data_IF_428205977610
#
_entry.id   IF_428205977610
#
_cell.length_a   1.000
_cell.length_b   1.000
_cell.length_c   1.000
_cell.angle_alpha   90.00
_cell.angle_beta   90.00
_cell.angle_gamma   90.00
#
_symmetry.space_group_name_H-M   'P 1'
#
loop_
_entity.id
_entity.type
_entity.pdbx_description
1 polymer ?
#
# COMPACT_ATOMS: atom_id res chain seq x y z
N UNK A 1 24.15 -17.25 17.24
CA UNK A 1 25.47 -16.73 16.88
C UNK A 1 26.59 -17.22 17.69
N UNK A 2 25.86 -16.64 19.13
CA UNK A 2 27.21 -16.28 19.85
C UNK A 2 27.89 -17.80 20.32
N UNK A 3 27.09 -18.96 20.44
CA UNK A 3 27.74 -19.82 20.46
C UNK A 3 28.60 -20.43 19.77
N UNK A 4 28.39 -20.32 18.41
CA UNK A 4 29.08 -20.51 16.73
C UNK A 4 30.54 -19.91 17.06
N UNK A 5 30.99 -18.85 17.15
CA UNK A 5 32.13 -18.47 17.56
C UNK A 5 32.70 -17.92 18.79
N UNK A 6 31.73 -18.94 19.36
CA UNK A 6 32.71 -19.73 20.74
C UNK A 6 33.46 -21.20 20.76
N UNK A 7 32.29 -22.25 19.94
CA UNK A 7 32.73 -22.93 18.95
C UNK A 7 33.93 -22.89 17.89
N UNK A 8 34.13 -22.40 17.33
CA UNK A 8 35.24 -21.95 16.22
C UNK A 8 36.35 -20.84 17.25
N UNK A 9 36.38 -20.26 18.18
CA UNK A 9 37.25 -19.73 19.02
C UNK A 9 37.92 -21.00 19.72
N UNK A 10 36.87 -21.98 20.71
CA UNK A 10 37.51 -23.29 21.11
C UNK A 10 37.86 -24.09 20.20
N UNK A 11 37.91 -24.63 18.96
CA UNK A 11 38.37 -25.46 18.15
C UNK A 11 39.81 -24.72 18.04
N UNK A 12 39.82 -23.77 17.60
CA UNK A 12 41.37 -22.92 16.34
C UNK A 12 42.31 -23.15 18.17
N UNK A 13 41.57 -22.56 19.35
CA UNK A 13 42.80 -22.69 20.58
C UNK A 13 42.44 -24.32 21.35
N UNK A 14 41.68 -25.18 21.08
CA UNK A 14 42.38 -26.19 21.04
C UNK A 14 43.33 -27.35 19.98
N UNK A 15 42.98 -26.82 19.08
CA UNK A 15 44.18 -27.02 18.03
C UNK A 15 45.62 -26.46 17.93
N UNK A 16 45.20 -25.55 18.74
CA UNK A 16 46.95 -24.45 18.41
C UNK A 16 47.52 -25.35 20.04
N UNK A 17 46.69 -25.34 21.01
CA UNK A 17 47.48 -25.82 22.33
C UNK A 17 47.42 -27.84 22.17
N UNK A 18 46.96 -28.24 21.07
CA UNK A 18 47.33 -29.60 20.61
C UNK A 18 48.46 -29.17 20.07
N UNK A 19 48.66 -28.41 18.97
CA UNK A 19 49.84 -28.12 18.18
C UNK A 19 51.13 -27.90 18.70
N UNK A 20 50.87 -27.02 19.95
CA UNK A 20 51.91 -26.46 20.89
C UNK A 20 52.46 -27.60 22.24
N UNK A 21 51.51 -28.58 22.64
CA UNK A 21 51.57 -29.52 22.99
C UNK A 21 52.23 -30.50 22.57
N UNK A 22 52.07 -31.07 21.06
CA UNK A 22 53.34 -32.02 20.33
C UNK A 22 54.36 -31.63 20.36
N UNK A 23 54.85 -30.28 19.49
CA UNK A 23 55.94 -29.32 19.65
C UNK A 23 57.00 -29.36 20.94
N UNK A 24 55.94 -29.40 22.00
CA UNK A 24 56.97 -29.19 23.53
C UNK A 24 57.04 -31.39 23.19
N UNK A 25 56.14 -31.94 23.76
CA UNK A 25 56.74 -32.85 23.65
C UNK A 25 57.36 -33.94 22.73
N UNK A 26 57.88 -33.44 21.76
CA UNK A 26 59.10 -33.66 20.31
C UNK A 26 60.16 -33.32 21.22
N UNK A 27 60.66 -32.17 21.91
CA UNK A 27 61.59 -31.32 22.54
C UNK A 27 61.82 -31.56 23.64
N UNK A 28 60.97 -32.24 24.62
CA UNK A 28 61.29 -32.67 25.94
C UNK A 28 62.02 -34.45 25.86
N UNK A 29 60.87 -35.09 25.02
CA UNK A 29 61.39 -36.59 24.75
C UNK A 29 62.66 -36.84 24.16
N UNK A 30 63.54 -36.99 24.74
CA UNK A 30 65.08 -37.55 23.98
C UNK A 30 64.74 -38.15 22.57
N UNK A 31 65.31 -37.91 21.50
CA UNK A 31 64.84 -38.13 20.27
C UNK A 31 64.80 -39.45 19.85
N UNK A 32 64.08 -40.15 20.51
CA UNK A 32 63.52 -41.58 19.39
C UNK A 32 62.88 -40.96 18.20
N UNK A 33 62.56 -41.94 16.95
CA UNK A 33 62.38 -41.63 16.18
C UNK A 33 60.52 -41.63 16.25
N UNK A 34 60.30 -42.90 17.12
CA UNK A 34 58.62 -43.43 17.27
C UNK A 34 58.16 -42.22 17.74
N UNK A 35 58.48 -41.05 18.47
CA UNK A 35 57.87 -39.87 19.52
C UNK A 35 57.86 -38.99 18.45
N UNK A 36 58.25 -38.76 17.14
CA UNK A 36 58.30 -37.97 16.21
C UNK A 36 56.89 -38.45 15.62
N UNK A 37 56.82 -39.93 14.62
CA UNK A 37 55.71 -40.60 14.67
C UNK A 37 54.32 -40.40 14.90
N UNK A 38 54.37 -40.58 16.71
CA UNK A 38 52.96 -40.35 17.29
C UNK A 38 52.92 -39.02 17.21
N UNK A 39 53.68 -37.69 17.23
CA UNK A 39 53.41 -36.33 16.81
C UNK A 39 52.82 -36.07 15.40
N UNK A 40 53.59 -36.48 14.85
CA UNK A 40 52.90 -36.30 13.32
C UNK A 40 51.60 -36.59 13.33
N UNK A 41 51.15 -37.63 13.54
CA UNK A 41 49.99 -39.06 13.54
C UNK A 41 48.98 -38.14 14.47
N UNK A 42 49.16 -37.11 15.55
CA UNK A 42 48.05 -36.35 15.98
C UNK A 42 48.08 -35.29 15.83
N UNK A 43 48.60 -34.43 14.61
CA UNK A 43 48.58 -33.04 14.03
C UNK A 43 47.73 -33.97 12.44
N UNK A 44 48.04 -35.05 12.10
CA UNK A 44 47.33 -35.21 10.49
C UNK A 44 45.85 -35.47 11.05
N UNK A 45 45.78 -36.26 11.90
CA UNK A 45 44.35 -36.64 12.64
C UNK A 45 43.32 -35.00 12.72
N UNK A 46 44.30 -34.39 13.93
CA UNK A 46 43.77 -32.90 13.87
C UNK A 46 43.12 -32.45 13.14
N UNK A 47 44.20 -32.06 11.70
CA UNK A 47 43.41 -31.48 10.50
C UNK A 47 42.61 -32.31 9.29
N UNK A 48 42.62 -33.43 9.69
CA UNK A 48 41.48 -33.94 9.48
C UNK A 48 40.58 -33.71 9.64
N UNK A 49 40.12 -33.51 11.21
CA UNK A 49 38.96 -33.62 11.68
C UNK A 49 38.34 -32.13 11.57
N UNK A 50 39.35 -31.41 11.23
CA UNK A 50 39.27 -29.62 10.93
C UNK A 50 38.59 -29.69 9.27
N UNK A 51 38.96 -30.60 8.41
CA UNK A 51 38.40 -30.01 7.36
C UNK A 51 37.44 -31.46 7.01
N UNK A 52 36.77 -32.19 8.25
CA UNK A 52 35.68 -33.02 8.18
C UNK A 52 34.53 -31.63 8.72
N UNK A 53 34.77 -31.03 9.87
CA UNK A 53 34.26 -29.90 10.62
C UNK A 53 33.88 -28.87 9.22
N UNK A 54 34.56 -28.48 8.38
CA UNK A 54 34.60 -27.43 7.62
C UNK A 54 33.55 -28.14 6.23
N UNK A 55 33.61 -29.42 6.33
CA UNK A 55 33.02 -29.77 4.94
C UNK A 55 31.43 -30.36 5.71
N UNK A 56 31.19 -30.85 6.85
CA UNK A 56 29.89 -30.50 7.25
C UNK A 56 29.46 -29.32 7.58
N UNK A 57 29.94 -27.95 7.47
CA UNK A 57 29.43 -26.70 8.04
C UNK A 57 28.90 -25.99 6.49
N UNK A 58 29.81 -26.10 5.45
CA UNK A 58 29.52 -25.86 3.94
C UNK A 58 28.33 -27.04 3.94
N UNK A 59 27.84 -28.61 3.85
CA UNK A 59 27.39 -28.96 3.93
C UNK A 59 26.09 -27.97 4.38
N UNK A 60 25.79 -27.97 5.46
CA UNK A 60 24.58 -27.33 6.16
C UNK A 60 24.54 -25.92 6.00
N UNK A 61 25.18 -25.28 4.93
CA UNK A 61 25.28 -23.64 4.96
C UNK A 61 24.59 -23.94 3.42
N UNK A 62 25.06 -24.48 2.64
CA UNK A 62 24.15 -24.80 0.88
C UNK A 62 22.90 -25.34 1.20
N UNK A 63 22.47 -26.39 2.35
CA UNK A 63 21.10 -26.97 2.55
C UNK A 63 20.39 -26.15 2.71
N UNK A 64 20.92 -24.79 3.74
CA UNK A 64 19.74 -23.76 4.34
C UNK A 64 19.75 -22.84 3.30
N UNK A 65 20.76 -22.48 2.20
CA UNK A 65 20.47 -21.82 1.32
C UNK A 65 19.58 -22.46 0.61
N UNK A 66 19.87 -23.28 0.30
CA UNK A 66 18.64 -24.01 -0.80
C UNK A 66 17.14 -23.95 -0.56
N UNK A 67 17.13 -24.11 0.88
CA UNK A 67 15.88 -24.24 1.39
C UNK A 67 15.45 -22.73 1.15
N UNK A 68 16.05 -21.56 1.66
CA UNK A 68 16.01 -20.18 1.91
C UNK A 68 15.38 -19.87 0.35
N UNK A 69 16.11 -20.07 -0.84
CA UNK A 69 16.01 -19.80 -1.76
C UNK A 69 14.63 -20.88 -2.64
N UNK A 70 14.26 -21.65 -1.91
CA UNK A 70 12.89 -22.39 -2.22
C UNK A 70 11.58 -21.63 -1.54
N UNK A 71 11.74 -21.16 -0.62
CA UNK A 71 10.52 -20.14 0.08
C UNK A 71 10.75 -19.00 -0.55
N UNK A 72 11.68 -18.58 -1.10
CA UNK A 72 11.77 -17.18 -2.36
C UNK A 72 11.26 -17.22 -3.49
N UNK A 73 11.14 -18.33 -3.91
CA UNK A 73 10.97 -18.85 -5.42
C UNK A 73 8.97 -19.14 -4.75
N UNK A 74 8.93 -19.78 -3.86
CA UNK A 74 7.52 -19.79 -3.83
C UNK A 74 6.91 -18.74 -2.95
N UNK A 75 7.35 -17.98 -2.79
CA UNK A 75 6.81 -16.58 -2.23
C UNK A 75 6.53 -15.59 -3.43
N UNK A 76 7.16 -15.78 -4.71
CA UNK A 76 7.56 -15.30 -6.04
C UNK A 76 6.54 -15.78 -6.61
N UNK A 77 6.10 -17.54 -6.51
CA UNK A 77 5.16 -17.78 -7.19
C UNK A 77 3.44 -18.30 -6.49
N UNK A 78 3.82 -17.56 -5.47
CA UNK A 78 2.51 -17.07 -4.68
C UNK A 78 2.04 -18.74 -3.92
N UNK A 79 2.94 -19.66 -3.89
CA UNK A 79 2.62 -21.05 -3.17
C UNK A 79 2.74 -21.01 -2.16
N UNK A 80 1.67 -21.09 -1.45
CA UNK A 80 1.91 -21.98 0.04
C UNK A 80 2.61 -23.04 0.37
N UNK A 81 3.63 -22.82 0.66
CA UNK A 81 4.81 -24.08 1.00
C UNK A 81 5.30 -23.55 2.88
N UNK A 82 5.09 -24.81 3.34
CA UNK A 82 5.64 -24.51 4.98
C UNK A 82 6.56 -25.29 4.50
N UNK A 83 7.90 -25.08 4.44
CA UNK A 83 9.36 -25.51 4.48
C UNK A 83 10.03 -26.64 5.60
N UNK A 84 9.79 -25.29 6.66
CA UNK A 84 10.53 -25.90 8.18
C UNK A 84 9.41 -26.25 9.04
N UNK A 85 9.76 -26.52 10.15
CA UNK A 85 8.61 -26.88 11.35
C UNK A 85 9.07 -25.89 12.61
N UNK A 86 7.81 -25.46 12.71
CA UNK A 86 7.67 -24.10 14.05
C UNK A 86 8.44 -24.66 15.65
N UNK A 87 8.71 -26.12 15.31
CA UNK A 87 8.94 -26.37 16.47
C UNK A 87 10.41 -26.42 17.57
N UNK A 88 11.55 -25.41 16.27
CA UNK A 88 12.84 -25.10 17.16
C UNK A 88 13.22 -23.73 16.93
N UNK A 89 13.75 -23.38 18.04
CA UNK A 89 13.50 -21.74 18.51
C UNK A 89 15.45 -21.16 17.57
N UNK A 90 15.30 -22.02 16.98
CA UNK A 90 16.22 -21.11 15.97
C UNK A 90 16.30 -20.17 14.99
N UNK A 91 17.66 -19.42 14.42
CA UNK A 91 17.29 -18.38 13.71
C UNK A 91 16.66 -18.32 12.71
N UNK A 92 16.72 -19.54 12.25
CA UNK A 92 15.99 -19.89 11.03
C UNK A 92 14.38 -20.11 10.36
N UNK A 93 13.56 -20.54 11.98
CA UNK A 93 12.62 -19.92 12.23
C UNK A 93 12.10 -18.89 12.07
N UNK A 94 12.81 -17.76 12.97
CA UNK A 94 12.99 -16.31 13.04
C UNK A 94 12.60 -15.89 11.25
N UNK A 95 13.23 -16.45 10.83
CA UNK A 95 13.63 -15.07 9.20
C UNK A 95 12.53 -16.07 8.78
N UNK A 96 12.59 -17.52 8.70
CA UNK A 96 11.27 -17.92 7.99
C UNK A 96 9.91 -16.92 8.38
N UNK A 97 9.51 -16.87 9.72
CA UNK A 97 8.65 -15.93 9.91
C UNK A 97 8.65 -14.75 9.61
N UNK A 98 9.82 -13.95 9.23
CA UNK A 98 9.43 -12.16 9.15
C UNK A 98 9.45 -12.52 7.38
N UNK A 99 10.11 -13.49 6.78
CA UNK A 99 9.57 -13.46 5.49
C UNK A 99 7.94 -13.66 5.19
N UNK A 100 7.28 -14.45 5.55
CA UNK A 100 6.09 -14.94 5.92
C UNK A 100 5.25 -13.87 6.23
N UNK A 101 5.58 -12.83 7.02
CA UNK A 101 4.52 -11.75 7.60
C UNK A 101 5.32 -10.44 6.30
N UNK A 102 6.73 -10.25 5.30
CA UNK A 102 6.65 -9.53 4.39
C UNK A 102 5.33 -9.96 3.15
N UNK A 103 5.70 -11.45 3.07
CA UNK A 103 4.48 -12.13 2.18
C UNK A 103 3.29 -11.07 2.57
N UNK A 104 2.33 -11.39 3.38
CA UNK A 104 1.28 -11.27 3.82
C UNK A 104 0.82 -9.88 3.75
N UNK A 105 1.79 -8.58 4.26
CA UNK A 105 1.96 -7.24 3.50
C UNK A 105 1.52 -7.25 2.45
N UNK A 106 2.81 -7.89 1.39
CA UNK A 106 3.02 -7.06 0.27
C UNK A 106 1.39 -7.85 -0.70
N UNK A 107 1.41 -9.18 -0.21
CA UNK A 107 -0.20 -9.33 -0.89
C UNK A 107 -1.15 -8.27 -0.36
N UNK A 108 -1.24 -8.05 1.01
CA UNK A 108 -2.26 -7.34 1.06
C UNK A 108 -2.70 -5.79 0.49
N UNK A 109 -0.78 -5.54 0.13
CA UNK A 109 -0.43 -4.46 -0.40
C UNK A 109 -1.46 -4.32 -2.02
N UNK A 110 -0.67 -5.56 -2.66
CA UNK A 110 -1.26 -5.44 -3.64
C UNK A 110 -2.58 -5.83 -4.05
N UNK A 111 -3.50 -6.57 -3.28
CA UNK A 111 -4.60 -6.79 -3.23
C UNK A 111 -5.22 -4.92 -3.40
N UNK A 112 -5.17 -4.24 -2.32
CA UNK A 112 -5.58 -2.91 -1.95
C UNK A 112 -4.98 -1.85 -3.29
N UNK A 113 -4.13 -2.24 -3.88
CA UNK A 113 -3.67 -1.46 -5.23
C UNK A 113 -4.71 -2.02 -6.25
N UNK A 114 -5.02 -3.70 -6.54
CA UNK A 114 -5.80 -3.96 -7.50
C UNK A 114 -7.46 -3.59 -7.10
N UNK A 115 -7.91 -3.46 -6.02
CA UNK A 115 -9.21 -2.82 -5.71
C UNK A 115 -8.91 -1.33 -5.75
N UNK A 116 -8.20 -0.43 -6.05
CA UNK A 116 -7.94 0.82 -5.85
C UNK A 116 -8.40 1.18 -7.63
N UNK A 117 -7.24 0.31 -8.47
CA UNK A 117 -7.34 0.01 -9.91
C UNK A 117 -8.57 -0.15 -10.69
N UNK A 118 -9.40 -1.29 -10.06
CA UNK A 118 -10.62 -1.68 -10.52
C UNK A 118 -11.61 -0.55 -10.16
N UNK A 119 -11.54 0.08 -9.13
CA UNK A 119 -12.47 1.38 -8.50
C UNK A 119 -12.29 2.68 -9.34
N UNK A 120 -11.17 2.73 -9.89
CA UNK A 120 -10.72 3.90 -11.17
C UNK A 120 -11.61 3.38 -11.72
N UNK A 121 -11.36 2.39 -12.56
CA UNK A 121 -12.00 1.77 -14.04
C UNK A 121 -13.45 1.82 -13.69
N UNK A 122 -13.92 1.54 -12.67
CA UNK A 122 -15.60 1.88 -12.70
C UNK A 122 -15.87 2.91 -13.05
N UNK A 123 -15.21 3.78 -11.78
CA UNK A 123 -15.42 5.54 -11.76
C UNK A 123 -15.40 5.88 -13.23
N UNK A 124 -14.68 5.69 -14.27
CA UNK A 124 -14.26 6.42 -15.33
C UNK A 124 -14.96 6.02 -16.18
N UNK A 125 -15.53 4.46 -16.10
CA UNK A 125 -16.82 4.11 -17.00
C UNK A 125 -18.07 5.10 -16.56
N UNK A 126 -18.41 4.76 -15.27
CA UNK A 126 -19.79 5.72 -14.73
C UNK A 126 -19.96 7.39 -15.40
N UNK A 127 -18.56 8.10 -15.53
CA UNK A 127 -18.57 9.14 -15.58
C UNK A 127 -18.50 8.96 -17.58
N UNK A 128 -18.12 8.10 -17.85
CA UNK A 128 -18.28 7.96 -19.36
C UNK A 128 -19.55 7.90 -19.78
N UNK A 129 -20.57 7.04 -19.13
CA UNK A 129 -21.95 6.68 -19.21
C UNK A 129 -22.08 8.31 -19.13
N UNK A 130 -22.48 9.00 -18.30
CA UNK A 130 -23.19 9.73 -17.54
C UNK A 130 -22.76 11.09 -18.58
N UNK A 131 -21.72 11.45 -19.48
CA UNK A 131 -21.38 12.18 -20.20
C UNK A 131 -21.84 11.86 -21.45
N UNK A 132 -22.48 10.57 -22.22
CA UNK A 132 -22.74 10.35 -23.09
C UNK A 132 -24.26 10.36 -23.13
N UNK A 133 -25.11 10.51 -22.32
CA UNK A 133 -26.24 11.21 -22.38
C UNK A 133 -26.39 12.10 -22.69
N UNK A 134 -26.22 13.54 -21.56
CA UNK A 134 -26.12 14.42 -22.34
C UNK A 134 -25.83 15.38 -23.37
N UNK A 135 -24.65 14.99 -23.93
CA UNK A 135 -23.80 14.92 -25.14
C UNK A 135 -25.11 14.62 -26.54
N UNK A 136 -25.57 13.15 -26.11
CA UNK A 136 -27.01 12.90 -27.38
C UNK A 136 -27.72 13.94 -27.39
N UNK A 137 -28.18 14.44 -26.14
CA UNK A 137 -29.25 14.96 -26.06
C UNK A 137 -29.15 16.57 -26.82
N UNK A 138 -28.05 16.89 -26.28
CA UNK A 138 -27.55 18.34 -26.94
C UNK A 138 -27.35 18.50 -28.56
N UNK A 139 -27.08 17.44 -28.81
CA UNK A 139 -26.42 16.81 -30.35
C UNK A 139 -27.62 17.14 -30.95
N UNK A 140 -28.63 16.36 -30.33
CA UNK A 140 -30.05 16.06 -30.90
C UNK A 140 -31.08 17.33 -31.07
N UNK A 141 -30.70 18.28 -29.95
CA UNK A 141 -31.63 19.25 -29.63
C UNK A 141 -31.14 20.44 -30.86
N UNK A 142 -29.72 20.51 -30.91
CA UNK A 142 -29.05 21.26 -31.53
C UNK A 142 -29.23 20.76 -33.33
N UNK A 143 -29.35 19.26 -33.27
CA UNK A 143 -29.85 19.48 -34.88
C UNK A 143 -31.29 19.72 -35.23
N UNK A 144 -32.31 19.96 -34.50
CA UNK A 144 -33.81 19.91 -34.19
C UNK A 144 -33.44 21.54 -34.61
N UNK A 145 -32.86 22.32 -33.83
CA UNK A 145 -33.03 23.46 -33.94
C UNK A 145 -32.35 23.97 -35.29
N UNK A 146 -31.41 23.22 -36.18
CA UNK A 146 -31.17 23.78 -37.31
C UNK A 146 -31.81 22.94 -38.77
N UNK A 147 -33.21 22.96 -38.00
CA UNK A 147 -34.38 22.46 -39.07
C UNK A 147 -35.27 23.13 -39.01
N UNK A 148 -35.79 23.78 -40.32
CA UNK A 148 -36.54 25.16 -40.55
C UNK A 148 -37.69 25.50 -39.91
N UNK A 149 -38.33 24.52 -39.81
CA UNK A 149 -40.07 24.74 -39.09
C UNK A 149 -40.32 24.42 -37.25
N UNK A 150 -39.90 25.59 -36.90
CA UNK A 150 -39.98 25.66 -35.78
C UNK A 150 -41.08 26.02 -35.40
N UNK A 151 -42.07 26.68 -34.65
CA UNK A 151 -42.49 27.79 -33.30
C UNK A 151 -41.37 28.49 -32.48
N UNK A 152 -42.36 29.47 -31.83
CA UNK A 152 -41.60 30.35 -31.01
C UNK A 152 -41.52 29.82 -30.30
N UNK A 153 -42.45 28.86 -29.34
CA UNK A 153 -42.30 28.04 -28.03
C UNK A 153 -41.68 26.80 -28.38
N UNK A 154 -41.69 26.36 -29.10
CA UNK A 154 -40.67 25.02 -29.37
C UNK A 154 -39.07 24.96 -29.56
N UNK A 155 -38.71 26.48 -30.22
CA UNK A 155 -37.29 27.13 -30.21
C UNK A 155 -37.24 27.26 -28.71
N UNK A 156 -37.49 27.81 -28.18
CA UNK A 156 -37.61 28.28 -26.86
C UNK A 156 -37.27 27.36 -25.86
N UNK A 157 -37.67 25.55 -26.18
CA UNK A 157 -37.89 24.62 -25.04
C UNK A 157 -37.01 23.88 -25.58
N UNK A 158 -36.32 23.88 -27.01
CA UNK A 158 -34.50 23.18 -27.36
C UNK A 158 -33.97 23.81 -26.67
N UNK A 159 -33.62 25.32 -26.56
CA UNK A 159 -32.77 25.81 -26.77
C UNK A 159 -32.64 26.24 -24.75
N UNK A 160 -33.54 25.60 -24.25
CA UNK A 160 -33.57 25.47 -22.59
C UNK A 160 -32.87 24.18 -22.19
N UNK A 161 -33.64 22.89 -23.09
CA UNK A 161 -33.08 21.77 -22.86
C UNK A 161 -31.45 21.83 -23.35
N UNK A 162 -31.14 22.59 -24.51
CA UNK A 162 -29.38 22.34 -24.37
C UNK A 162 -28.86 22.62 -23.37
N UNK A 163 -29.57 24.41 -22.85
CA UNK A 163 -28.94 24.70 -21.70
C UNK A 163 -28.88 23.48 -20.41
N UNK A 164 -30.17 23.14 -20.51
CA UNK A 164 -29.89 22.34 -19.10
C UNK A 164 -28.88 20.79 -19.50
N UNK A 165 -28.43 20.88 -20.97
CA UNK A 165 -27.53 19.49 -21.09
C UNK A 165 -25.95 20.01 -21.12
N UNK A 166 -25.82 21.14 -21.42
CA UNK A 166 -24.49 21.70 -21.03
C UNK A 166 -24.13 22.02 -19.89
N UNK A 167 -25.23 22.57 -19.19
CA UNK A 167 -24.59 22.82 -17.54
C UNK A 167 -24.66 21.67 -16.66
N UNK A 168 -25.25 20.66 -17.24
CA UNK A 168 -25.03 19.16 -16.55
C UNK A 168 -23.59 18.16 -17.09
N UNK A 169 -22.93 18.76 -18.51
CA UNK A 169 -21.64 18.66 -19.01
C UNK A 169 -21.17 19.50 -18.14
N UNK A 170 -21.34 20.83 -17.59
CA UNK A 170 -20.40 21.47 -17.30
C UNK A 170 -19.82 21.45 -15.55
N UNK A 171 -21.24 20.61 -14.95
CA UNK A 171 -21.17 19.55 -13.39
C UNK A 171 -20.37 18.57 -13.55
N UNK A 172 -20.20 18.04 -14.70
CA UNK A 172 -19.75 16.14 -14.62
C UNK A 172 -17.97 17.01 -14.93
N UNK A 173 -17.67 17.67 -16.03
CA UNK A 173 -16.39 17.62 -16.06
C UNK A 173 -15.64 18.57 -14.95
N UNK A 174 -16.20 19.65 -13.98
CA UNK A 174 -15.78 19.80 -12.71
C UNK A 174 -15.79 18.75 -11.73
N UNK A 175 -16.54 17.95 -11.85
CA UNK A 175 -16.45 17.00 -10.79
C UNK A 175 -15.35 15.84 -11.35
N UNK A 176 -15.29 15.42 -12.22
CA UNK A 176 -14.36 15.16 -12.94
C UNK A 176 -12.75 15.16 -11.95
N UNK A 177 -12.26 16.67 -12.33
CA UNK A 177 -10.99 16.94 -12.19
C UNK A 177 -11.21 17.33 -10.86
N UNK A 178 -11.90 17.41 -10.14
CA UNK A 178 -12.28 17.45 -8.45
C UNK A 178 -11.55 16.13 -8.01
N UNK A 179 -12.24 15.33 -8.35
CA UNK A 179 -12.08 13.70 -8.37
C UNK A 179 -10.34 13.94 -8.42
N UNK A 180 -9.84 13.81 -9.54
CA UNK A 180 -8.64 13.65 -10.59
C UNK A 180 -7.54 14.24 -9.63
N UNK A 181 -7.71 15.92 -8.93
CA UNK A 181 -7.06 16.36 -8.17
C UNK A 181 -6.33 15.78 -6.61
N UNK A 182 -7.83 14.97 -6.42
CA UNK A 182 -7.84 14.24 -4.96
C UNK A 182 -7.18 12.84 -5.46
N UNK A 183 -7.65 11.97 -6.17
CA UNK A 183 -6.58 11.24 -6.58
C UNK A 183 -5.38 11.31 -6.47
N UNK A 184 -4.47 12.22 -7.16
CA UNK A 184 -3.46 12.51 -7.37
C UNK A 184 -2.50 13.31 -5.97
N UNK A 185 -3.64 13.12 -4.98
CA UNK A 185 -2.83 13.74 -4.22
C UNK A 185 -2.35 15.38 -3.99
N UNK A 186 -2.92 16.02 -4.98
CA UNK A 186 -2.81 17.66 -5.41
C UNK A 186 -3.44 18.17 -4.43
N UNK A 187 -4.79 17.65 -3.93
CA UNK A 187 -5.84 18.53 -2.83
C UNK A 187 -5.19 17.85 -1.85
N UNK A 188 -4.16 18.49 -1.26
CA UNK A 188 -4.26 18.67 0.27
C UNK A 188 -4.97 19.50 1.24
N UNK A 189 -6.00 18.82 2.09
CA UNK A 189 -6.22 18.70 3.25
C UNK A 189 -5.73 19.89 3.70
N UNK A 190 -6.10 20.82 4.21
CA UNK A 190 -5.24 22.44 5.34
C UNK A 190 -6.57 22.50 6.53
N UNK A 191 -6.25 21.04 7.53
CA UNK A 191 -7.34 21.09 8.62
C UNK A 191 -6.77 22.25 9.61
N UNK A 192 -7.45 23.59 10.19
CA UNK A 192 -7.33 24.31 10.97
C UNK A 192 -8.27 24.52 11.81
N UNK A 193 -8.57 24.75 13.02
CA UNK A 193 -9.25 25.17 14.12
C UNK A 193 -10.37 26.72 13.63
N UNK A 194 -11.00 25.34 13.00
CA UNK A 194 -12.58 26.49 12.31
C UNK A 194 -14.06 26.05 13.30
N UNK A 195 -14.65 27.56 12.99
CA UNK A 195 -15.93 27.70 13.55
C UNK A 195 -16.82 26.85 12.45
N UNK A 196 -17.26 25.58 13.14
CA UNK A 196 -18.87 25.09 12.09
C UNK A 196 -19.85 25.46 11.62
N UNK A 197 -19.98 26.94 12.63
CA UNK A 197 -20.77 27.74 12.40
C UNK A 197 -21.19 28.78 11.05
N UNK A 198 -19.76 29.39 10.72
CA UNK A 198 -19.56 29.64 9.96
C UNK A 198 -19.25 29.45 8.39
N UNK A 199 -19.01 28.20 8.81
CA UNK A 199 -18.84 26.53 7.82
C UNK A 199 -20.21 26.37 6.97
N UNK A 200 -21.22 26.15 7.56
CA UNK A 200 -22.22 26.04 7.46
C UNK A 200 -22.83 27.23 6.57
N UNK A 201 -23.33 28.14 7.48
CA UNK A 201 -23.53 29.21 7.00
C UNK A 201 -22.80 29.53 5.51
N UNK A 202 -21.57 29.42 5.09
CA UNK A 202 -21.43 29.19 4.02
C UNK A 202 -21.69 28.41 2.88
N UNK A 203 -21.96 27.13 3.51
CA UNK A 203 -22.49 26.10 2.63
C UNK A 203 -23.86 26.41 2.56
N UNK A 204 -25.06 27.11 3.44
CA UNK A 204 -26.19 27.50 2.95
C UNK A 204 -26.49 28.64 1.81
N UNK A 205 -25.31 29.93 2.01
CA UNK A 205 -25.10 30.65 1.02
C UNK A 205 -25.08 30.08 -0.36
N UNK A 206 -24.24 29.63 -0.99
CA UNK A 206 -24.41 28.94 -2.54
C UNK A 206 -25.47 28.27 -2.13
N UNK A 207 -26.51 27.54 -1.79
CA UNK A 207 -27.92 27.17 -2.19
C UNK A 207 -28.97 28.00 -2.17
N UNK A 208 -28.51 28.87 -1.05
CA UNK A 208 -29.73 29.59 -0.82
C UNK A 208 -30.59 30.02 -2.14
N UNK A 209 -30.37 30.73 -3.29
CA UNK A 209 -30.75 31.28 -4.52
C UNK A 209 -31.60 29.97 -4.60
N UNK A 210 -31.22 28.95 -5.18
CA UNK A 210 -31.96 27.63 -5.60
C UNK A 210 -32.93 27.34 -4.91
N UNK A 211 -32.91 27.61 -2.98
CA UNK A 211 -33.83 27.09 -2.39
C UNK A 211 -34.88 28.09 -2.50
N UNK A 212 -34.28 29.16 -2.77
CA UNK A 212 -35.97 30.44 -2.89
C UNK A 212 -36.71 30.38 -3.80
N UNK A 213 -35.68 30.08 -5.14
CA UNK A 213 -36.59 29.89 -6.33
C UNK A 213 -37.66 29.19 -6.05
N UNK A 214 -37.08 27.66 -5.60
CA UNK A 214 -37.85 26.45 -4.75
C UNK A 214 -39.18 27.11 -3.79
N UNK A 215 -39.35 28.02 -3.17
CA UNK A 215 -39.62 28.19 -2.15
C UNK A 215 -39.54 27.44 -0.64
N UNK A 216 -38.70 26.69 -0.62
CA UNK A 216 -37.85 26.19 0.47
C UNK A 216 -37.65 26.90 1.54
N UNK A 217 -37.96 26.80 2.59
CA UNK A 217 -37.36 27.67 3.95
C UNK A 217 -36.32 26.78 4.35
N UNK A 218 -34.80 27.53 4.53
CA UNK A 218 -34.13 26.38 5.49
C UNK A 218 -33.39 27.34 6.73
N UNK A 219 -34.04 26.15 7.56
CA UNK A 219 -33.56 27.26 9.24
C UNK A 219 -32.43 26.25 9.40
N UNK A 220 -31.67 27.64 10.44
CA UNK A 220 -30.42 27.23 10.84
C UNK A 220 -30.10 27.19 12.38
N UNK A 221 -30.20 26.20 13.06
CA UNK A 221 -31.21 26.42 14.90
C UNK A 221 -29.25 25.90 15.05
N UNK A 222 -28.82 27.28 15.67
CA UNK A 222 -27.15 27.24 16.20
C UNK A 222 -27.33 27.06 17.65
N UNK A 223 -27.21 26.53 18.83
CA UNK A 223 -27.42 26.36 20.12
C UNK A 223 -26.19 27.01 20.66
N UNK A 224 -25.45 26.07 20.41
CA UNK A 224 -23.68 26.95 21.03
C UNK A 224 -22.61 27.02 19.76
N UNK A 225 -21.81 28.04 19.91
CA UNK A 225 -20.78 28.17 18.67
C UNK A 225 -19.41 26.66 19.35
N UNK A 226 -19.62 25.60 18.19
CA UNK A 226 -18.53 24.94 17.93
C UNK A 226 -17.25 25.32 17.10
N UNK A 227 -16.45 24.61 17.78
CA UNK A 227 -14.92 24.37 17.19
C UNK A 227 -14.21 23.58 16.88
N UNK A 228 -14.02 22.96 15.70
CA UNK A 228 -13.32 21.60 14.91
C UNK A 228 -12.00 22.02 14.45
N UNK A 229 -11.22 20.96 14.58
CA UNK A 229 -10.08 21.01 13.71
C UNK A 229 -10.61 20.55 11.79
N UNK A 230 -10.82 21.13 10.99
CA UNK A 230 -11.10 20.68 9.66
C UNK A 230 -10.67 21.95 8.88
N UNK A 231 -11.00 21.50 7.43
CA UNK A 231 -10.73 22.10 6.39
C UNK A 231 -11.86 22.95 5.88
N UNK A 232 -12.20 24.08 6.14
CA UNK A 232 -12.94 25.23 5.67
C UNK A 232 -13.41 25.63 4.33
N UNK A 233 -12.80 24.99 3.78
CA UNK A 233 -13.46 24.86 1.46
C UNK A 233 -14.10 23.64 1.89
N UNK A 234 -13.51 22.50 2.33
CA UNK A 234 -13.72 21.34 1.70
C UNK A 234 -14.51 20.67 2.71
N UNK A 235 -15.17 21.14 3.83
CA UNK A 235 -16.36 21.01 5.05
C UNK A 235 -17.39 21.82 4.27
N UNK A 236 -17.17 23.01 3.86
CA UNK A 236 -18.41 24.08 3.22
C UNK A 236 -18.30 23.29 2.05
N UNK A 237 -18.24 22.34 1.04
CA UNK A 237 -18.07 21.48 -0.25
C UNK A 237 -18.85 20.63 0.27
N UNK A 238 -18.63 19.87 1.43
CA UNK A 238 -19.49 18.65 1.67
C UNK A 238 -20.86 18.63 2.04
N UNK A 239 -21.03 19.99 2.88
CA UNK A 239 -22.08 20.46 3.56
C UNK A 239 -23.32 20.93 2.21
N UNK A 240 -22.13 21.99 1.64
CA UNK A 240 -23.24 22.30 0.24
C UNK A 240 -23.90 21.40 -0.47
N UNK A 241 -23.14 20.39 -1.01
CA UNK A 241 -23.62 19.50 -2.11
C UNK A 241 -24.50 18.57 -0.76
N UNK A 242 -24.86 18.22 0.16
CA UNK A 242 -25.72 17.69 0.80
C UNK A 242 -26.79 18.90 0.89
N UNK A 243 -27.08 19.66 1.40
CA UNK A 243 -27.76 20.86 1.22
C UNK A 243 -28.58 21.02 -0.08
N UNK A 244 -27.72 21.23 -1.44
CA UNK A 244 -28.58 21.32 -2.45
C UNK A 244 -29.06 19.96 -3.11
N UNK A 245 -28.55 18.85 -2.50
CA UNK A 245 -29.47 17.53 -2.64
C UNK A 245 -30.85 17.71 -1.93
N UNK A 246 -30.87 18.07 -0.86
CA UNK A 246 -31.89 18.43 0.28
C UNK A 246 -33.07 19.39 -0.55
N UNK A 247 -32.35 20.59 -1.59
CA UNK A 247 -33.41 21.50 -2.25
C UNK A 247 -33.67 20.78 -3.84
N UNK A 248 -32.89 19.80 -4.18
CA UNK A 248 -33.52 19.24 -5.28
C UNK A 248 -34.77 18.29 -4.92
N UNK A 249 -34.16 17.80 -3.95
CA UNK A 249 -35.19 16.60 -4.02
C UNK A 249 -36.47 16.60 -2.53
N UNK A 250 -36.90 18.15 -2.24
CA UNK A 250 -37.91 18.60 -1.38
C UNK A 250 -38.75 18.83 -2.08
N UNK A 251 -40.00 18.37 -2.32
CA UNK A 251 -41.29 18.85 -3.60
C UNK A 251 -41.57 20.05 -3.14
#
# INVERSE_FOLDING_TARGET
>A
MKHFDLYRKLVLITGAVISVLSVLMVFFARSSPVTMLWGFSGVLILFALLLLLDFLHNRYNDDLLEQITLLIEALVEQQERQIFSEAEDTLTARLQHQLLKLRNILTAQNQMLAQEKEQIKTLISDISHQIKTPIAAANTFAELLSDGELSAEERTEYITTLQMSLGKLTFLTNSLIKISRLESGIISLKPEKNSLNEIVLQAVKTVYAKAKEKGILITFECAQAFEAVLDFNWTAEAISNVIDNAVKYTP
#
